data_IF_267591362413
#
_entry.id   IF_267591362413
#
_cell.length_a   1.000
_cell.length_b   1.000
_cell.length_c   1.000
_cell.angle_alpha   90.00
_cell.angle_beta   90.00
_cell.angle_gamma   90.00
#
_symmetry.space_group_name_H-M   'P 1'
#
loop_
_entity.id
_entity.type
_entity.pdbx_description
1 polymer ?
#
# COMPACT_ATOMS: atom_id res chain seq x y z
N UNK A 1 -9.61 6.47 9.58
CA UNK A 1 -8.25 5.76 9.80
C UNK A 1 -8.57 3.99 9.62
N UNK A 2 -8.73 2.98 8.67
CA UNK A 2 -8.64 1.70 8.81
C UNK A 2 -7.70 1.07 9.23
N UNK A 3 -7.53 0.22 10.09
CA UNK A 3 -6.12 -0.47 11.04
C UNK A 3 -6.04 -1.84 9.95
N UNK A 4 -5.07 -2.13 9.47
CA UNK A 4 -4.83 -3.27 8.60
C UNK A 4 -3.66 -4.48 9.86
N UNK A 5 -4.46 -4.91 10.43
CA UNK A 5 -3.49 -6.48 10.95
C UNK A 5 -3.03 -7.13 9.60
N UNK A 6 -2.54 -7.46 9.46
CA UNK A 6 -1.47 -8.31 8.39
C UNK A 6 -0.21 -9.04 9.20
N UNK A 7 0.18 -10.42 8.65
CA UNK A 7 1.13 -10.58 8.76
C UNK A 7 2.50 -10.83 7.31
N UNK A 8 3.80 -10.12 6.94
CA UNK A 8 4.14 -9.78 6.08
C UNK A 8 5.44 -11.13 6.57
N UNK A 9 5.93 -11.59 5.44
CA UNK A 9 7.64 -11.99 6.02
C UNK A 9 8.25 -11.05 5.83
N UNK A 10 9.36 -11.46 7.01
CA UNK A 10 10.29 -10.80 7.60
C UNK A 10 10.98 -9.71 6.34
N UNK A 11 11.67 -10.39 5.27
CA UNK A 11 12.09 -10.55 4.25
C UNK A 11 11.49 -8.91 3.39
N UNK A 12 10.14 -9.10 3.07
CA UNK A 12 9.41 -7.76 2.84
C UNK A 12 9.38 -6.94 3.86
N UNK A 13 9.19 -6.99 4.88
CA UNK A 13 9.09 -5.88 5.92
C UNK A 13 10.44 -4.88 5.49
N UNK A 14 11.34 -5.83 5.56
CA UNK A 14 12.66 -5.26 6.12
C UNK A 14 13.35 -4.34 4.83
N UNK A 15 12.58 -4.77 3.17
CA UNK A 15 12.84 -4.01 2.36
C UNK A 15 11.97 -2.59 2.76
N UNK A 16 10.73 -3.14 2.82
CA UNK A 16 10.16 -1.83 2.55
C UNK A 16 10.45 -0.41 3.47
N UNK A 17 10.86 -1.07 4.28
CA UNK A 17 11.56 0.00 5.83
C UNK A 17 12.77 0.40 5.05
N UNK A 18 13.63 -0.12 4.52
CA UNK A 18 14.50 0.58 4.17
C UNK A 18 14.51 1.18 2.76
N UNK A 19 13.79 1.31 1.63
CA UNK A 19 12.99 1.65 0.91
C UNK A 19 12.34 2.72 1.11
N UNK A 20 11.34 3.13 2.36
CA UNK A 20 10.95 3.97 3.15
C UNK A 20 11.85 5.02 3.64
N UNK A 21 12.72 4.57 4.47
CA UNK A 21 14.04 5.27 4.86
C UNK A 21 14.73 6.11 4.24
N UNK A 22 15.16 5.43 2.86
CA UNK A 22 15.73 6.24 2.04
C UNK A 22 15.30 6.67 0.63
N UNK A 23 13.86 7.08 0.97
CA UNK A 23 12.87 8.12 0.13
C UNK A 23 12.22 9.18 0.92
N UNK A 24 11.84 8.79 2.16
CA UNK A 24 11.38 10.15 2.76
C UNK A 24 12.17 10.85 3.91
N UNK A 25 13.16 9.61 4.18
CA UNK A 25 14.44 10.08 5.62
C UNK A 25 14.04 9.39 6.97
N UNK A 26 13.30 8.75 7.14
CA UNK A 26 12.69 8.29 8.28
C UNK A 26 11.90 8.78 9.06
N UNK A 27 10.98 9.85 8.89
CA UNK A 27 10.44 10.54 10.09
C UNK A 27 8.94 9.57 9.85
N UNK A 28 8.21 9.73 11.08
CA UNK A 28 7.08 9.22 11.78
C UNK A 28 6.00 9.35 11.08
N UNK A 29 5.38 7.95 10.20
CA UNK A 29 4.38 8.16 9.14
C UNK A 29 4.77 7.70 7.98
N UNK A 30 5.99 7.97 7.44
CA UNK A 30 6.38 7.60 6.25
C UNK A 30 6.15 6.17 6.13
N UNK A 31 6.09 5.43 6.62
CA UNK A 31 5.75 3.49 6.59
C UNK A 31 4.40 3.60 6.47
N UNK A 32 3.21 4.49 6.79
CA UNK A 32 2.11 4.23 6.37
C UNK A 32 1.41 4.82 5.43
N UNK A 33 2.21 5.88 4.99
CA UNK A 33 2.17 6.56 3.61
C UNK A 33 2.28 5.73 2.66
N UNK A 34 3.84 4.88 2.70
CA UNK A 34 4.08 3.90 1.59
C UNK A 34 3.37 2.70 1.69
N UNK A 35 2.84 2.49 2.53
CA UNK A 35 1.91 0.88 2.64
C UNK A 35 0.34 1.74 1.98
N UNK A 36 0.04 2.78 1.79
CA UNK A 36 -1.40 3.57 0.98
C UNK A 36 -0.91 3.84 -0.33
N UNK A 37 0.60 4.35 -0.30
CA UNK A 37 0.74 4.42 -1.91
C UNK A 37 0.48 3.46 -2.74
N UNK A 38 1.61 1.97 -2.17
CA UNK A 38 1.15 1.04 -2.47
C UNK A 38 -0.19 0.15 -2.96
N UNK A 39 -1.04 -0.04 -1.76
CA UNK A 39 -2.49 -0.13 -1.67
C UNK A 39 -3.35 0.74 -3.24
N UNK A 40 -2.75 1.66 -3.26
CA UNK A 40 -3.35 2.75 -4.30
C UNK A 40 -2.72 2.21 -5.35
N UNK A 41 -1.46 2.32 -5.64
CA UNK A 41 -1.30 1.45 -6.85
C UNK A 41 -1.20 0.42 -7.39
N UNK A 42 -1.40 -0.72 -6.12
CA UNK A 42 -1.88 -1.92 -6.67
C UNK A 42 -3.45 -2.09 -6.87
N UNK A 43 -4.47 -1.26 -6.41
CA UNK A 43 -5.84 -1.03 -7.08
C UNK A 43 -5.74 -0.08 -8.28
N UNK A 44 -5.15 0.41 -8.81
CA UNK A 44 -5.25 0.98 -10.04
C UNK A 44 -4.09 0.39 -11.23
N UNK A 45 -3.65 -0.71 -10.51
CA UNK A 45 -2.95 -1.04 -12.25
C UNK A 45 -4.12 -2.56 -12.14
N UNK A 46 -5.45 -2.69 -11.86
CA UNK A 46 -5.76 -3.92 -11.73
C UNK A 46 -7.14 -3.02 -11.91
N UNK A 47 -7.89 -2.78 -13.55
CA UNK A 47 -9.21 -2.60 -12.99
C UNK A 47 -10.03 -3.77 -12.51
N UNK A 48 -10.57 -3.41 -11.41
CA UNK A 48 -11.27 -4.95 -10.35
C UNK A 48 -12.18 -4.58 -11.31
N UNK A 49 -12.46 -6.05 -12.16
CA UNK A 49 -14.04 -6.64 -12.59
C UNK A 49 -15.24 -6.01 -11.65
N UNK A 50 -15.43 -5.19 -10.67
CA UNK A 50 -16.56 -4.65 -10.21
C UNK A 50 -16.45 -3.15 -10.84
N UNK A 51 -16.11 -2.71 -11.36
CA UNK A 51 -16.08 -1.19 -11.82
C UNK A 51 -17.21 -1.31 -12.60
N UNK A 52 -17.45 -2.24 -13.77
CA UNK A 52 -18.12 -2.93 -15.14
C UNK A 52 -19.65 -3.30 -14.62
N UNK A 53 -19.69 -3.06 -13.38
CA UNK A 53 -21.20 -3.48 -12.72
C UNK A 53 -21.86 -2.18 -11.84
N UNK A 54 -21.36 -1.18 -11.72
CA UNK A 54 -22.23 0.10 -11.31
C UNK A 54 -22.19 1.29 -12.05
N UNK A 55 -21.87 1.16 -13.43
CA UNK A 55 -22.39 1.20 -14.71
C UNK A 55 -22.94 1.08 -15.81
N UNK A 56 -24.35 -0.05 -15.26
CA UNK A 56 -25.38 -0.72 -15.83
C UNK A 56 -26.78 -0.87 -14.67
N UNK A 57 -26.59 0.37 -13.69
CA UNK A 57 -28.27 0.93 -13.56
C UNK A 57 -28.71 2.24 -13.38
#
# INVERSE_FOLDING_TARGET
MGRLNLILSDDLERKLRLAVVNRYGGRKGDLSEAVEQAIRDWLGKRPTKSDNELESK
#
